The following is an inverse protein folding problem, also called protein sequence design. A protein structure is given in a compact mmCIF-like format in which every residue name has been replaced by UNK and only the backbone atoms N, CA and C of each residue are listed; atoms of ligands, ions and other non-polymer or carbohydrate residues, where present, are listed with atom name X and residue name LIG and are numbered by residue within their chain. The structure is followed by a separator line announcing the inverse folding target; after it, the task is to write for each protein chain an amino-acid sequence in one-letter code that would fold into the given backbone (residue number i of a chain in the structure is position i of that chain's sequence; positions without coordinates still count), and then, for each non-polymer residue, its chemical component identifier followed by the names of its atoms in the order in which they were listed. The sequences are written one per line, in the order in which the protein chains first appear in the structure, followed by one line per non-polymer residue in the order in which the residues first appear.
data_IF_035135980302
#
_entry.id   IF_035135980302
#
_cell.length_a   1.000
_cell.length_b   1.000
_cell.length_c   1.000
_cell.angle_alpha   90.00
_cell.angle_beta   90.00
_cell.angle_gamma   90.00
#
_symmetry.space_group_name_H-M   'P 1'
#
loop_
_entity.id
_entity.type
_entity.pdbx_description
1 polymer ?
#
# COMPACT_ATOMS: atom_id res chain seq x y z
N UNK A 1 -8.30 -22.00 8.03
CA UNK A 1 -8.41 -21.50 6.36
C UNK A 1 -8.06 -22.52 5.85
N UNK A 2 -8.28 -22.89 4.60
CA UNK A 2 -7.73 -23.72 3.60
C UNK A 2 -6.89 -22.99 2.88
N UNK A 3 -5.71 -23.70 2.08
CA UNK A 3 -4.21 -22.86 1.47
C UNK A 3 -4.71 -22.43 0.63
N UNK A 4 -6.48 -22.91 -0.28
CA UNK A 4 -6.38 -21.96 -1.23
C UNK A 4 -7.11 -20.68 -1.09
N UNK A 5 -8.12 -20.69 0.71
CA UNK A 5 -8.38 -19.52 0.84
C UNK A 5 -7.48 -18.20 1.31
N UNK A 6 -6.13 -19.05 1.64
CA UNK A 6 -4.89 -18.23 2.35
C UNK A 6 -4.40 -17.65 0.96
N UNK A 7 -4.51 -18.17 -0.24
CA UNK A 7 -3.71 -17.66 -1.38
C UNK A 7 -4.88 -16.57 -1.94
N UNK A 8 -6.13 -16.85 -2.14
CA UNK A 8 -7.49 -16.04 -2.38
C UNK A 8 -6.76 -14.46 -1.98
N UNK A 9 -6.81 -14.74 -0.35
CA UNK A 9 -6.83 -13.52 0.27
C UNK A 9 -5.45 -12.69 -0.14
N UNK A 10 -4.00 -13.37 -0.23
CA UNK A 10 -3.00 -12.79 -0.58
C UNK A 10 -2.64 -12.06 -1.75
N UNK A 11 -3.63 -12.75 -2.57
CA UNK A 11 -3.90 -11.98 -4.62
C UNK A 11 -4.46 -11.14 -4.14
N UNK A 12 -5.62 -10.84 -3.16
CA UNK A 12 -6.80 -9.73 -3.35
C UNK A 12 -5.97 -8.56 -2.55
N UNK A 13 -5.17 -8.90 -1.65
CA UNK A 13 -4.20 -7.93 -1.35
C UNK A 13 -3.05 -7.36 -2.26
N UNK A 14 -2.51 -8.09 -3.18
CA UNK A 14 -1.55 -7.82 -3.90
C UNK A 14 -1.91 -7.11 -4.75
N UNK A 15 -3.39 -7.24 -5.36
CA UNK A 15 -3.99 -7.03 -6.29
C UNK A 15 -4.85 -5.27 -5.98
N UNK A 16 -5.11 -5.16 -4.65
CA UNK A 16 -5.27 -3.89 -4.11
C UNK A 16 -4.00 -3.29 -4.37
N UNK A 17 -3.17 -3.46 -3.88
CA UNK A 17 -1.64 -2.96 -3.69
C UNK A 17 -1.32 -2.40 -4.99
N UNK A 18 -1.52 -3.28 -5.86
CA UNK A 18 -1.46 -3.05 -7.80
C UNK A 18 -1.93 -1.47 -8.17
N UNK A 19 -3.53 -2.18 -7.64
CA UNK A 19 -4.25 -0.91 -7.88
C UNK A 19 -4.53 0.26 -7.25
N UNK A 20 -3.91 0.48 -6.09
CA UNK A 20 -3.06 1.98 -5.13
C UNK A 20 -1.89 2.43 -6.47
N UNK A 21 -1.13 1.67 -6.59
CA UNK A 21 0.04 2.28 -7.61
C UNK A 21 -0.49 2.47 -8.61
N UNK A 22 -1.43 1.83 -9.36
CA UNK A 22 -1.99 2.50 -10.85
C UNK A 22 -2.66 3.92 -10.69
N UNK A 23 -3.76 3.69 -9.59
CA UNK A 23 -4.50 5.17 -9.94
C UNK A 23 -3.52 6.31 -9.33
N UNK A 24 -1.85 6.00 -8.52
CA UNK A 24 -1.61 6.81 -7.98
C UNK A 24 -0.66 7.65 -9.40
N UNK A 25 -0.40 6.37 -10.10
CA UNK A 25 0.01 7.04 -11.46
C UNK A 25 -0.25 8.27 -12.00
N UNK A 26 -2.06 7.71 -12.34
CA UNK A 26 -3.06 8.83 -12.42
C UNK A 26 -3.09 10.38 -12.03
N UNK A 27 -2.90 10.26 -10.88
CA UNK A 27 -2.95 11.12 -10.15
C UNK A 27 -1.46 12.14 -10.09
N UNK A 28 -0.60 11.78 -10.16
CA UNK A 28 0.56 12.39 -10.50
C UNK A 28 0.48 12.89 -11.58
N UNK A 29 0.00 11.95 -12.95
CA UNK A 29 -0.27 12.95 -14.26
C UNK A 29 -1.19 13.81 -14.04
N UNK A 30 -2.60 14.07 -13.59
CA UNK A 30 -2.95 14.94 -13.13
C UNK A 30 -2.33 15.84 -12.48
N UNK A 31 -1.83 15.96 -11.43
CA UNK A 31 -1.49 17.03 -10.69
C UNK A 31 -0.31 17.50 -11.61
N UNK A 32 0.72 17.00 -12.50
CA UNK A 32 1.16 17.85 -13.45
C UNK A 32 0.45 18.60 -14.71
N UNK A 33 -0.59 17.80 -15.59
CA UNK A 33 -1.31 18.20 -16.12
C UNK A 33 -2.01 19.76 -16.21
N UNK A 34 -2.47 19.96 -14.80
CA UNK A 34 -2.62 20.88 -13.85
C UNK A 34 -1.68 21.81 -13.58
N UNK A 35 -0.50 21.50 -13.61
CA UNK A 35 0.31 22.65 -12.94
C UNK A 35 0.24 22.87 -11.66
N UNK A 36 -0.10 21.74 -10.84
CA UNK A 36 -0.38 21.80 -9.10
C UNK A 36 1.27 21.20 -9.06
N UNK A 37 2.26 22.77 -8.46
CA UNK A 37 3.44 22.51 -7.91
C UNK A 37 2.80 22.24 -6.16
N UNK A 38 4.16 22.01 -5.44
CA UNK A 38 4.47 21.58 -4.37
C UNK A 38 3.13 20.11 -3.44
N UNK A 39 2.73 19.57 -4.47
CA UNK A 39 2.41 18.64 -3.71
C UNK A 39 3.22 17.06 -3.47
N UNK A 40 3.22 16.84 -1.88
CA UNK A 40 4.25 15.79 -1.79
C UNK A 40 4.53 15.03 -2.01
N UNK A 41 5.71 14.27 -2.77
CA UNK A 41 5.95 12.98 -2.77
C UNK A 41 5.67 11.65 -2.18
N UNK A 42 4.94 11.09 -3.09
CA UNK A 42 4.90 9.29 -2.10
C UNK A 42 4.30 8.58 -3.24
N UNK A 43 4.10 7.14 -2.97
CA UNK A 43 4.70 6.00 -3.96
C UNK A 43 3.89 4.96 -2.73
N UNK A 44 3.44 3.86 -3.64
CA UNK A 44 2.78 2.76 -2.85
C UNK A 44 4.01 1.23 -2.62
N UNK A 45 4.08 0.52 -1.52
CA UNK A 45 4.89 -0.54 -1.48
C UNK A 45 5.37 -1.53 -2.57
N UNK A 46 4.65 -1.05 -3.61
CA UNK A 46 3.87 -2.41 -4.81
C UNK A 46 5.44 -3.14 -5.80
N UNK A 47 6.08 -2.11 -6.22
CA UNK A 47 7.39 -1.92 -7.36
C UNK A 47 8.45 -3.32 -6.50
N UNK A 48 8.70 -4.14 -7.31
CA UNK A 48 9.17 -5.44 -6.67
C UNK A 48 8.62 -6.39 -5.39
N UNK A 49 7.42 -6.14 -5.29
CA UNK A 49 6.33 -6.96 -4.65
C UNK A 49 5.93 -8.20 -5.32
N UNK A 50 5.72 -9.12 -4.98
CA UNK A 50 5.52 -10.71 -5.49
C UNK A 50 5.05 -11.44 -4.27
N UNK A 51 3.62 -12.22 -4.72
CA UNK A 51 3.34 -13.66 -4.15
C UNK A 51 4.11 -14.71 -4.73
N UNK A 52 4.61 -14.91 -3.36
CA UNK A 52 5.56 -16.62 -3.39
C UNK A 52 5.37 -17.53 -2.32
N UNK A 53 5.26 -19.03 -2.63
CA UNK A 53 5.08 -20.28 -2.63
C UNK A 53 6.53 -20.93 -2.08
N UNK A 54 5.68 -21.92 -0.69
CA UNK A 54 7.30 -22.60 -0.35
C UNK A 54 6.84 -23.65 -0.93
N UNK A 55 7.84 -24.31 -1.48
CA UNK A 55 7.68 -25.98 -1.58
C UNK A 55 8.46 -26.61 -0.36
N UNK A 56 8.01 -27.40 0.57
CA UNK A 56 8.85 -28.09 1.45
C UNK A 56 9.73 -29.30 0.87
N UNK A 57 10.81 -29.00 1.22
CA UNK A 57 11.99 -29.55 0.71
C UNK A 57 12.26 -30.72 1.51
N UNK A 58 12.94 -32.27 1.06
CA UNK A 58 12.88 -33.24 2.06
C UNK A 58 13.84 -32.85 2.82
N UNK A 59 14.89 -32.65 2.52
CA UNK A 59 15.68 -32.00 3.63
C UNK A 59 15.72 -30.99 4.75
N UNK A 60 14.42 -30.28 4.83
CA UNK A 60 13.87 -29.87 6.00
C UNK A 60 13.82 -30.79 6.92
N UNK A 61 13.69 -31.70 6.97
CA UNK A 61 13.19 -32.37 7.96
C UNK A 61 11.68 -32.86 8.76
N UNK A 62 10.66 -32.17 7.37
CA UNK A 62 9.59 -31.62 7.84
C UNK A 62 9.48 -30.64 8.25
N UNK A 63 10.41 -29.54 8.23
CA UNK A 63 10.08 -28.48 9.12
C UNK A 63 8.98 -27.61 8.04
N UNK A 64 8.01 -27.22 8.10
CA UNK A 64 7.35 -26.78 7.34
C UNK A 64 7.01 -25.63 7.81
N UNK A 65 6.69 -24.29 7.24
CA UNK A 65 6.59 -23.22 7.35
C UNK A 65 4.81 -23.02 7.84
N UNK A 66 4.05 -22.84 9.09
CA UNK A 66 2.66 -22.67 8.77
C UNK A 66 1.62 -22.40 7.79
N UNK A 67 2.56 -21.27 6.92
CA UNK A 67 1.50 -21.12 5.70
C UNK A 67 2.45 -21.57 4.54
N UNK A 68 2.35 -21.97 3.32
CA UNK A 68 2.78 -22.09 2.32
C UNK A 68 3.15 -20.95 1.16
N UNK A 69 2.08 -19.95 1.53
CA UNK A 69 2.13 -18.80 0.30
C UNK A 69 2.09 -17.88 1.23
N UNK A 70 2.85 -16.25 0.71
CA UNK A 70 2.96 -15.32 1.20
C UNK A 70 3.44 -14.11 0.48
N UNK A 71 3.12 -13.07 0.86
CA UNK A 71 3.28 -11.63 0.22
C UNK A 71 4.30 -10.86 0.69
N UNK A 72 5.78 -10.56 -0.17
CA UNK A 72 6.87 -9.77 0.14
C UNK A 72 6.73 -8.84 -0.54
N UNK A 73 7.36 -7.98 0.49
CA UNK A 73 7.22 -6.24 -0.36
C UNK A 73 8.71 -6.15 0.35
N UNK A 74 9.11 -4.95 -0.67
CA UNK A 74 10.24 -4.39 -0.39
C UNK A 74 10.48 -3.52 1.24
N UNK A 75 11.32 -4.39 2.21
CA UNK A 75 11.58 -3.59 3.61
C UNK A 75 12.08 -2.16 3.48
N UNK A 76 11.22 -1.41 3.87
CA UNK A 76 11.07 -0.09 4.38
C UNK A 76 12.13 -0.02 5.73
N UNK A 77 12.93 0.97 6.00
CA UNK A 77 13.39 1.32 7.24
C UNK A 77 12.56 0.80 8.35
N UNK A 78 12.74 0.07 9.53
CA UNK A 78 12.75 -0.24 10.94
C UNK A 78 13.50 -0.46 11.99
N UNK A 79 14.22 0.43 12.07
CA UNK A 79 15.39 0.32 12.68
C UNK A 79 14.91 1.18 13.86
N UNK A 80 15.55 1.19 15.52
CA UNK A 80 15.03 2.03 16.71
C UNK A 80 15.47 3.27 16.40
N UNK A 81 15.56 3.62 15.26
CA UNK A 81 16.25 5.22 14.84
C UNK A 81 15.10 5.43 13.88
N UNK A 82 14.42 4.80 13.35
CA UNK A 82 14.12 5.22 12.32
C UNK A 82 12.56 5.65 12.35
N UNK A 83 11.91 6.36 11.92
CA UNK A 83 10.28 7.23 12.23
C UNK A 83 9.19 5.66 12.06
N UNK A 84 8.60 5.97 13.11
CA UNK A 84 7.36 5.16 13.03
C UNK A 84 6.14 4.87 11.85
N UNK A 85 5.69 3.64 11.76
CA UNK A 85 4.81 4.20 10.66
C UNK A 85 3.64 5.35 11.10
N UNK A 86 3.31 5.99 10.10
CA UNK A 86 2.22 7.04 10.27
C UNK A 86 1.22 6.62 9.52
N UNK A 87 -0.19 6.89 10.14
CA UNK A 87 -1.80 6.57 9.71
C UNK A 87 -2.21 7.59 9.04
N UNK A 88 -2.51 8.04 8.26
CA UNK A 88 -3.15 9.20 7.61
C UNK A 88 -4.54 9.52 7.30
N UNK A 89 -4.83 8.11 6.98
CA UNK A 89 -6.81 7.81 6.78
C UNK A 89 -7.15 6.88 7.69
N UNK A 90 -8.25 6.83 8.36
CA UNK A 90 -8.59 5.25 9.28
C UNK A 90 -9.60 4.57 8.19
N UNK A 91 -10.04 3.77 8.93
CA UNK A 91 -11.41 2.42 7.93
C UNK A 91 -13.04 3.47 7.84
N UNK A 92 -13.52 4.53 9.19
CA UNK A 92 -14.51 4.67 9.31
C UNK A 92 -14.09 6.40 9.17
N UNK A 93 -13.23 7.00 9.00
CA UNK A 93 -12.46 8.37 9.34
C UNK A 93 -11.39 8.87 9.10
N UNK A 94 -11.29 9.77 7.67
CA UNK A 94 -10.29 10.26 7.21
C UNK A 94 -9.52 10.97 8.04
N UNK A 95 -9.78 11.31 9.56
CA UNK A 95 -8.89 12.26 10.21
C UNK A 95 -8.54 13.27 10.07
N UNK A 96 -8.05 14.37 10.71
CA UNK A 96 -7.26 15.99 10.25
C UNK A 96 -6.24 15.32 9.33
N UNK A 97 -6.43 16.77 8.53
CA UNK A 97 -5.17 17.03 7.39
C UNK A 97 -4.48 18.14 7.72
N UNK A 98 -3.28 18.11 8.89
CA UNK A 98 -2.97 19.16 9.45
C UNK A 98 -1.59 19.88 8.83
N UNK A 99 -1.18 18.70 7.91
CA UNK A 99 0.55 18.99 7.54
C UNK A 99 0.16 18.30 5.88
N UNK A 100 0.71 18.72 4.92
CA UNK A 100 0.80 19.05 3.38
C UNK A 100 1.32 17.77 2.77
N UNK A 101 1.17 16.39 3.59
CA UNK A 101 1.90 15.10 3.34
C UNK A 101 0.51 14.36 3.37
N UNK A 102 -0.13 14.61 4.46
CA UNK A 102 -1.66 14.08 4.92
C UNK A 102 -2.69 14.54 4.19
N UNK A 103 -2.89 16.25 3.56
CA UNK A 103 -3.61 16.75 3.10
C UNK A 103 -3.29 16.00 1.24
N UNK A 104 -2.00 15.89 0.74
CA UNK A 104 -1.69 15.57 -0.56
C UNK A 104 -2.47 13.67 -0.55
N UNK A 105 -2.48 13.04 0.24
CA UNK A 105 -3.35 11.32 0.86
C UNK A 105 -4.19 11.59 0.63
N UNK A 106 -4.74 12.92 1.18
CA UNK A 106 -6.58 12.87 1.87
C UNK A 106 -6.73 13.18 -0.24
N UNK A 107 -6.30 13.87 -0.46
CA UNK A 107 -6.55 14.27 -1.94
C UNK A 107 -6.14 13.18 -3.16
N UNK A 108 -5.32 12.19 -2.76
CA UNK A 108 -5.63 11.55 -3.60
C UNK A 108 -6.56 10.08 -3.33
N UNK A 109 -6.94 9.98 -1.95
CA UNK A 109 -7.70 9.26 -1.94
C UNK A 109 -9.08 9.78 -2.14
N UNK A 110 -9.41 11.32 -2.41
CA UNK A 110 -10.88 11.33 -2.89
C UNK A 110 -10.76 11.41 -4.64
N UNK A 111 -9.53 11.72 -5.06
CA UNK A 111 -8.97 11.96 -6.54
C UNK A 111 -9.27 10.30 -7.27
N UNK A 112 -9.27 9.40 -6.32
CA UNK A 112 -9.39 7.75 -6.62
C UNK A 112 -10.96 7.20 -6.81
N UNK A 113 -11.58 8.08 -5.49
CA UNK A 113 -13.23 7.41 -5.57
C UNK A 113 -13.50 8.28 -6.88
N UNK A 114 -13.17 10.10 -7.44
CA UNK A 114 -13.95 9.99 -8.00
C UNK A 114 -13.25 9.30 -9.85
N UNK A 115 -12.19 9.13 -9.99
CA UNK A 115 -11.59 8.58 -11.17
C UNK A 115 -12.02 7.43 -11.22
N UNK A 116 -12.51 6.23 -10.60
CA UNK A 116 -13.05 4.84 -10.02
C UNK A 116 -14.82 5.58 -10.40
N UNK A 117 -15.39 6.49 -10.15
CA UNK A 117 -16.44 6.54 -10.84
C UNK A 117 -17.52 6.07 -9.52
N UNK A 118 -16.52 6.51 -7.85
CA UNK A 118 -17.42 6.22 -6.87
C UNK A 118 -17.88 4.42 -6.85
N UNK A 119 -16.50 3.87 -7.14
CA UNK A 119 -16.77 2.74 -7.31
C UNK A 119 -15.50 1.86 -6.40
N UNK A 120 -14.49 2.77 -5.93
CA UNK A 120 -13.41 2.44 -4.84
C UNK A 120 -13.08 3.53 -4.06
N UNK A 121 -12.91 3.03 -2.88
CA UNK A 121 -12.81 3.98 -2.26
C UNK A 121 -11.53 3.62 -0.98
N UNK A 122 -10.42 4.19 -1.18
CA UNK A 122 -9.00 3.59 -0.83
C UNK A 122 -9.28 4.23 0.76
N UNK A 123 -9.04 3.50 1.86
CA UNK A 123 -8.78 3.77 3.00
C UNK A 123 -7.51 3.05 4.06
N UNK A 124 -7.33 3.31 5.38
CA UNK A 124 -6.39 2.81 6.10
C UNK A 124 -5.16 2.99 5.20
N UNK A 125 -5.04 4.74 4.90
CA UNK A 125 -3.62 4.78 4.18
C UNK A 125 -2.54 4.99 5.46
N UNK A 126 -1.46 4.28 5.24
CA UNK A 126 -0.09 4.36 6.28
C UNK A 126 0.95 4.00 6.06
N UNK A 127 2.19 4.34 6.10
CA UNK A 127 3.74 4.47 5.80
C UNK A 127 4.21 5.08 6.46
N UNK A 128 5.67 4.51 6.02
CA UNK A 128 6.64 5.73 6.28
C UNK A 128 7.53 6.12 5.63
N UNK A 129 9.02 6.87 6.02
CA UNK A 129 9.49 7.17 4.91
C UNK A 129 10.75 5.90 4.33
N UNK A 130 11.36 6.05 3.51
CA UNK A 130 12.46 5.40 2.47
C UNK A 130 13.57 6.12 3.12
N UNK A 131 14.57 5.71 2.36
CA UNK A 131 15.74 5.94 2.43
C UNK A 131 16.31 7.20 2.34
N UNK A 132 15.34 7.17 1.06
CA UNK A 132 15.57 8.73 0.47
C UNK A 132 14.31 9.45 0.95
N UNK A 133 13.89 9.45 1.73
CA UNK A 133 12.77 10.50 2.54
C UNK A 133 11.42 10.87 1.91
N UNK A 134 11.31 9.79 0.94
CA UNK A 134 10.32 9.99 0.30
C UNK A 134 9.16 9.04 0.92
N UNK A 135 7.82 9.22 1.08
CA UNK A 135 6.90 8.68 1.93
C UNK A 135 6.44 7.25 1.12
N UNK A 136 6.51 6.24 1.40
CA UNK A 136 6.28 4.82 1.03
C UNK A 136 4.70 4.45 1.76
N UNK A 137 3.78 4.34 0.97
CA UNK A 137 2.35 3.74 1.66
C UNK A 137 2.46 2.52 1.57
N UNK A 138 1.84 1.70 2.25
CA UNK A 138 2.18 0.14 3.01
C UNK A 138 0.58 -0.25 2.92
N UNK A 139 -0.06 -1.68 2.80
CA UNK A 139 -1.18 -2.14 3.53
C UNK A 139 -2.40 -1.40 3.58
N UNK A 140 -2.80 -0.92 2.18
CA UNK A 140 -3.96 -0.20 2.07
C UNK A 140 -5.44 -1.16 2.26
N UNK A 141 -6.74 -0.07 2.61
CA UNK A 141 -7.62 -1.06 2.72
C UNK A 141 -8.70 -0.61 0.96
N UNK A 142 -9.31 -1.25 0.85
CA UNK A 142 -10.74 -0.95 0.18
C UNK A 142 -12.10 -0.69 -0.08
N UNK A 143 -12.68 0.11 0.02
CA UNK A 143 -14.30 0.02 0.25
C UNK A 143 -14.89 -0.21 -1.40
N UNK A 144 -15.46 -1.28 -2.22
CA UNK A 144 -15.56 -1.53 -3.27
C UNK A 144 -17.48 -1.58 -3.00
#
# INVERSE_FOLDING_TARGET
MTFQAVREVLIAEFQLLAQCDGIKQKFDEFVQDVGCEGVPAFYFNFKDSFYGEVEPLSASGHRTFPHLGFLATPLLPCGRFDDPVKKFTGSDNLGPANDSLTQAVHAFVHFAWAYSREQLLFCDMQGTFDRKKVMCLIDPQAHT
#
